data_IF_684594871033
#
_entry.id   IF_684594871033
#
_cell.length_a   1.000
_cell.length_b   1.000
_cell.length_c   1.000
_cell.angle_alpha   90.00
_cell.angle_beta   90.00
_cell.angle_gamma   90.00
#
_symmetry.space_group_name_H-M   'P 1'
#
loop_
_entity.id
_entity.type
_entity.pdbx_description
1 polymer ?
#
# COMPACT_ATOMS: atom_id res chain seq x y z
N UNK A 1 -11.23 46.98 -33.95
CA UNK A 1 -10.20 46.10 -33.35
C UNK A 1 -10.87 44.88 -32.47
N UNK A 2 -12.44 44.58 -32.82
CA UNK A 2 -13.31 43.49 -31.81
C UNK A 2 -14.52 43.01 -32.36
N UNK A 3 -14.29 43.21 -34.07
CA UNK A 3 -14.71 41.89 -34.45
C UNK A 3 -14.37 40.08 -34.74
N UNK A 4 -12.52 40.43 -35.46
CA UNK A 4 -12.28 39.27 -36.02
C UNK A 4 -12.44 38.19 -34.36
N UNK A 5 -12.79 37.98 -33.17
CA UNK A 5 -12.19 37.37 -32.40
C UNK A 5 -13.73 36.78 -32.26
N UNK A 6 -14.82 37.14 -32.06
CA UNK A 6 -16.31 36.51 -31.93
C UNK A 6 -16.49 35.93 -33.28
N UNK A 7 -15.95 35.89 -34.21
CA UNK A 7 -16.23 34.94 -35.82
C UNK A 7 -15.16 33.48 -35.81
N UNK A 8 -14.23 34.01 -35.16
CA UNK A 8 -13.35 32.80 -34.55
C UNK A 8 -13.76 31.98 -33.69
N UNK A 9 -14.41 32.47 -32.71
CA UNK A 9 -14.73 31.32 -31.60
C UNK A 9 -16.32 30.85 -32.06
N UNK A 10 -16.74 31.52 -32.76
CA UNK A 10 -18.26 30.70 -33.84
C UNK A 10 -17.06 29.23 -34.57
N UNK A 11 -16.52 29.65 -35.28
CA UNK A 11 -15.95 29.07 -36.56
C UNK A 11 -16.02 27.53 -35.41
N UNK A 12 -14.70 27.88 -34.13
CA UNK A 12 -14.06 26.35 -33.65
C UNK A 12 -15.31 25.74 -32.74
N UNK A 13 -16.13 26.68 -32.67
CA UNK A 13 -17.63 25.85 -32.17
C UNK A 13 -18.08 25.19 -33.02
N UNK A 14 -18.54 25.28 -34.19
CA UNK A 14 -18.89 24.52 -35.32
C UNK A 14 -18.09 23.25 -35.35
N UNK A 15 -16.73 23.74 -35.66
CA UNK A 15 -16.11 22.29 -36.24
C UNK A 15 -15.78 21.26 -34.95
N UNK A 16 -16.09 21.65 -33.71
CA UNK A 16 -16.57 20.52 -32.41
C UNK A 16 -17.82 20.27 -32.62
N UNK A 17 -19.00 20.65 -33.16
CA UNK A 17 -20.55 20.19 -32.77
C UNK A 17 -20.58 18.93 -34.15
N UNK A 18 -19.54 19.05 -35.48
CA UNK A 18 -19.37 18.44 -36.67
C UNK A 18 -18.28 17.28 -36.44
N UNK A 19 -17.98 16.75 -35.42
CA UNK A 19 -17.10 15.57 -35.12
C UNK A 19 -17.80 14.66 -34.41
N UNK A 20 -19.29 15.20 -34.00
CA UNK A 20 -19.89 13.88 -32.96
C UNK A 20 -21.15 13.07 -33.56
N UNK A 21 -21.31 13.50 -34.98
CA UNK A 21 -22.34 12.39 -35.62
C UNK A 21 -21.75 11.84 -36.70
N UNK A 22 -20.25 10.55 -37.09
CA UNK A 22 -20.48 9.62 -37.70
C UNK A 22 -19.78 9.02 -36.93
N UNK A 23 -19.90 7.83 -36.30
CA UNK A 23 -19.02 6.49 -36.01
C UNK A 23 -20.27 5.21 -35.70
N UNK A 24 -21.64 4.73 -36.95
CA UNK A 24 -22.14 3.68 -36.78
C UNK A 24 -21.82 2.86 -35.81
N UNK A 25 -22.88 2.10 -35.24
CA UNK A 25 -22.79 1.17 -34.36
C UNK A 25 -22.66 -0.29 -35.56
N UNK A 26 -21.27 -1.42 -34.59
CA UNK A 26 -22.28 -3.00 -35.17
C UNK A 26 -21.69 -3.67 -33.15
N UNK A 27 -23.01 -3.94 -32.82
CA UNK A 27 -22.90 -4.71 -31.83
C UNK A 27 -22.49 -6.24 -32.47
N UNK A 28 -21.36 -6.98 -32.04
CA UNK A 28 -21.34 -8.13 -31.88
C UNK A 28 -21.50 -9.19 -30.72
N UNK A 29 -22.18 -9.88 -30.73
CA UNK A 29 -22.53 -11.22 -29.70
C UNK A 29 -21.16 -11.60 -29.69
N UNK A 30 -21.44 -12.54 -28.48
CA UNK A 30 -20.76 -13.50 -27.30
C UNK A 30 -20.24 -14.54 -28.03
N UNK A 31 -19.18 -15.32 -28.02
CA UNK A 31 -17.88 -16.45 -27.63
C UNK A 31 -17.39 -16.29 -25.89
N UNK A 32 -18.31 -16.82 -25.28
CA UNK A 32 -17.04 -17.43 -23.87
C UNK A 32 -16.21 -18.36 -24.32
N UNK A 33 -14.87 -18.26 -24.10
CA UNK A 33 -13.65 -19.25 -24.32
C UNK A 33 -12.75 -18.68 -23.01
N UNK A 34 -13.04 -19.79 -22.34
CA UNK A 34 -11.84 -20.19 -21.33
C UNK A 34 -11.15 -19.43 -20.11
N UNK A 35 -11.48 -19.13 -19.32
CA UNK A 35 -10.97 -18.38 -17.91
C UNK A 35 -10.85 -20.00 -17.12
N UNK A 36 -9.42 -20.22 -17.16
CA UNK A 36 -8.97 -20.63 -16.81
C UNK A 36 -8.84 -20.81 -14.68
N UNK A 37 -9.99 -21.91 -14.33
CA UNK A 37 -10.00 -21.70 -12.89
C UNK A 37 -9.45 -22.69 -12.67
N UNK A 38 -8.22 -21.98 -11.33
CA UNK A 38 -7.56 -23.03 -10.24
C UNK A 38 -8.42 -23.37 -9.40
N UNK A 39 -9.32 -24.77 -9.75
CA UNK A 39 -10.04 -24.93 -8.90
C UNK A 39 -9.18 -26.09 -7.79
N UNK A 40 -8.93 -26.10 -6.57
CA UNK A 40 -8.50 -26.86 -5.45
C UNK A 40 -9.30 -27.74 -5.20
N UNK A 41 -9.40 -29.28 -5.64
CA UNK A 41 -9.76 -29.96 -4.86
C UNK A 41 -8.69 -31.54 -5.15
N UNK A 42 -8.51 -31.61 -3.59
CA UNK A 42 -8.33 -33.55 -3.15
C UNK A 42 -8.66 -33.30 -1.92
N UNK A 43 -10.18 -33.42 -1.81
CA UNK A 43 -10.80 -34.51 -0.46
C UNK A 43 -11.21 -35.64 -0.78
N UNK A 44 -10.35 -36.74 -0.13
CA UNK A 44 -10.66 -38.11 0.25
C UNK A 44 -10.83 -38.58 1.20
N UNK A 45 -12.26 -39.04 1.47
CA UNK A 45 -12.90 -39.48 2.79
C UNK A 45 -12.17 -40.80 3.50
N UNK A 46 -11.92 -41.18 4.63
CA UNK A 46 -12.41 -41.68 5.72
C UNK A 46 -11.87 -43.29 5.54
N UNK A 47 -11.20 -43.43 6.62
CA UNK A 47 -12.35 -45.00 7.19
C UNK A 47 -11.45 -44.71 8.84
N UNK A 48 -12.54 -44.85 10.57
CA UNK A 48 -12.31 -45.12 11.12
C UNK A 48 -11.92 -46.80 11.61
N UNK A 49 -10.63 -46.78 12.29
CA UNK A 49 -10.63 -47.90 13.17
C UNK A 49 -10.28 -48.00 14.29
N UNK A 50 -11.55 -48.52 15.11
CA UNK A 50 -11.13 -49.05 16.36
C UNK A 50 -10.29 -49.77 17.22
N UNK A 51 -10.24 -49.64 18.18
CA UNK A 51 -9.02 -50.72 19.20
C UNK A 51 -8.44 -51.96 18.41
N UNK A 52 -7.48 -52.13 19.13
CA UNK A 52 -6.50 -53.29 19.39
C UNK A 52 -5.64 -53.52 18.08
N UNK A 53 -4.22 -53.31 18.54
CA UNK A 53 -3.07 -54.55 18.30
C UNK A 53 -2.48 -53.83 18.66
N UNK A 54 -1.83 -54.94 19.82
CA UNK A 54 -0.56 -54.53 20.59
C UNK A 54 0.61 -55.07 19.45
N UNK A 55 1.95 -54.31 19.29
CA UNK A 55 2.99 -54.77 19.83
C UNK A 55 3.97 -53.78 19.89
N UNK A 56 4.90 -53.43 20.52
CA UNK A 56 6.38 -53.25 20.88
C UNK A 56 6.69 -51.88 20.56
N UNK A 57 6.30 -51.02 22.06
CA UNK A 57 7.37 -49.83 22.17
C UNK A 57 8.87 -50.15 22.25
N UNK A 58 9.46 -50.28 20.64
CA UNK A 58 10.37 -50.03 21.00
C UNK A 58 11.24 -49.00 20.99
N UNK A 59 11.89 -48.32 22.45
CA UNK A 59 12.11 -47.00 22.89
C UNK A 59 13.85 -47.07 22.49
N UNK A 60 13.71 -46.22 20.97
CA UNK A 60 15.15 -45.78 20.59
C UNK A 60 15.41 -44.36 21.57
N UNK A 61 16.08 -44.86 22.23
CA UNK A 61 16.79 -43.91 23.05
C UNK A 61 17.68 -43.06 22.40
N UNK A 62 17.26 -41.55 21.89
CA UNK A 62 17.97 -40.82 21.69
C UNK A 62 18.81 -39.93 22.76
N UNK A 63 20.07 -40.73 23.08
CA UNK A 63 21.08 -40.61 23.75
C UNK A 63 21.37 -38.89 24.06
N UNK A 64 21.08 -38.08 25.14
CA UNK A 64 21.93 -37.76 26.03
C UNK A 64 22.86 -36.58 25.67
N UNK A 65 22.68 -36.18 24.39
CA UNK A 65 23.47 -34.74 24.20
C UNK A 65 22.35 -33.95 24.85
N UNK A 66 22.48 -33.93 26.17
CA UNK A 66 21.82 -32.24 26.97
C UNK A 66 23.16 -31.54 26.31
N UNK A 67 22.17 -30.27 25.56
CA UNK A 67 23.07 -29.72 25.37
C UNK A 67 23.00 -28.71 26.27
N UNK A 68 23.49 -28.83 27.32
CA UNK A 68 24.16 -27.48 28.56
C UNK A 68 24.50 -26.37 27.42
N UNK A 69 23.90 -25.54 27.25
CA UNK A 69 23.97 -24.50 26.97
C UNK A 69 24.48 -23.51 27.91
N UNK A 70 26.04 -23.44 27.95
CA UNK A 70 26.83 -22.36 28.75
C UNK A 70 26.21 -20.76 28.67
N UNK A 71 25.50 -20.52 29.74
CA UNK A 71 24.71 -18.82 29.56
C UNK A 71 26.46 -18.24 29.80
N UNK A 72 26.61 -17.48 28.53
CA UNK A 72 27.26 -16.57 28.67
C UNK A 72 27.31 -15.50 29.78
N UNK A 73 28.27 -14.77 31.09
CA UNK A 73 28.06 -14.04 31.74
C UNK A 73 27.52 -12.62 30.38
N UNK A 74 26.12 -12.06 31.07
CA UNK A 74 25.72 -11.47 30.56
C UNK A 74 26.59 -10.06 31.29
N UNK A 75 27.08 -9.25 30.27
CA UNK A 75 28.18 -8.36 30.98
C UNK A 75 27.18 -7.27 30.85
N UNK A 76 26.58 -6.48 32.14
CA UNK A 76 25.97 -5.39 32.56
C UNK A 76 26.58 -4.53 32.33
N UNK A 77 28.05 -3.90 31.74
CA UNK A 77 28.90 -3.51 32.23
C UNK A 77 28.68 -2.02 31.59
N UNK A 78 27.80 -0.88 31.92
CA UNK A 78 27.85 0.84 30.45
C UNK A 78 29.86 0.49 29.95
N UNK A 79 29.63 -0.45 28.80
CA UNK A 79 30.75 0.24 27.54
C UNK A 79 31.34 1.60 27.76
N UNK A 80 32.20 2.31 27.75
CA UNK A 80 32.29 3.91 27.63
C UNK A 80 32.38 3.85 26.14
N UNK A 81 31.93 4.27 25.24
CA UNK A 81 31.66 4.33 23.92
C UNK A 81 32.63 5.92 23.33
N UNK A 82 33.65 6.03 23.21
CA UNK A 82 33.95 6.81 23.09
C UNK A 82 34.24 7.19 21.60
N UNK A 83 33.39 8.15 21.30
CA UNK A 83 32.86 8.01 19.55
C UNK A 83 33.92 9.22 18.75
N UNK A 84 34.88 8.98 18.54
CA UNK A 84 35.68 9.84 17.72
C UNK A 84 35.64 10.54 16.19
N UNK A 85 34.96 12.22 16.20
CA UNK A 85 34.73 11.78 14.89
C UNK A 85 34.76 13.21 14.32
N UNK A 86 34.94 13.01 13.31
CA UNK A 86 35.77 14.61 13.03
C UNK A 86 34.56 15.90 12.81
N UNK A 87 35.02 16.59 12.87
CA UNK A 87 33.86 18.19 13.13
C UNK A 87 33.39 17.68 11.67
N UNK A 88 33.85 17.97 10.98
CA UNK A 88 33.65 17.65 9.21
C UNK A 88 32.56 17.13 8.97
N UNK A 89 32.44 15.81 9.49
CA UNK A 89 31.57 14.64 9.52
C UNK A 89 30.00 15.41 9.92
N UNK A 90 30.29 15.60 11.00
CA UNK A 90 29.45 15.97 12.32
C UNK A 90 28.42 17.23 11.35
N UNK A 91 28.97 18.36 10.75
CA UNK A 91 28.66 19.26 9.81
C UNK A 91 27.77 18.71 8.69
N UNK A 92 28.57 17.76 7.77
CA UNK A 92 27.61 16.95 6.80
C UNK A 92 26.29 16.55 7.01
N UNK A 93 26.89 15.21 8.36
CA UNK A 93 25.46 15.13 8.76
C UNK A 93 24.65 16.05 9.01
N UNK A 94 24.40 17.12 9.78
CA UNK A 94 23.86 17.71 10.15
C UNK A 94 22.74 19.05 8.92
N UNK A 95 23.52 18.90 8.04
CA UNK A 95 23.36 19.21 6.42
C UNK A 95 22.20 18.68 6.37
N UNK A 96 22.61 17.05 5.45
CA UNK A 96 21.80 15.96 5.17
C UNK A 96 20.39 16.01 6.19
N UNK A 97 20.76 15.88 6.83
CA UNK A 97 19.11 15.89 8.28
C UNK A 97 18.54 16.76 7.74
N UNK A 98 19.03 18.23 7.69
CA UNK A 98 18.29 19.46 7.48
C UNK A 98 17.21 19.04 5.96
N UNK A 99 17.50 18.11 5.24
CA UNK A 99 16.64 17.68 4.08
C UNK A 99 15.72 17.46 4.05
N UNK A 100 14.65 16.95 4.41
CA UNK A 100 13.76 16.21 4.20
C UNK A 100 13.35 15.32 2.78
N UNK A 101 14.53 14.76 2.36
CA UNK A 101 14.30 14.33 1.12
C UNK A 101 12.81 13.56 0.83
N UNK A 102 12.15 14.38 -0.06
CA UNK A 102 11.20 13.40 -0.55
C UNK A 102 11.52 12.02 -1.03
N UNK A 103 10.65 10.68 -0.97
CA UNK A 103 10.67 9.59 -2.27
C UNK A 103 9.72 9.34 -2.51
N UNK A 104 10.06 8.82 -3.66
CA UNK A 104 9.07 8.77 -4.56
C UNK A 104 8.62 6.76 -3.88
N UNK A 105 7.29 7.18 -3.79
CA UNK A 105 6.22 5.71 -3.02
C UNK A 105 5.10 5.80 -3.83
N UNK A 106 4.08 5.54 -2.70
CA UNK A 106 2.93 5.65 -2.83
C UNK A 106 1.93 5.49 -1.56
N UNK A 107 0.70 6.18 -1.90
CA UNK A 107 -0.24 6.07 -1.15
C UNK A 107 -1.75 5.66 -1.31
N UNK A 108 -2.34 5.35 -0.51
CA UNK A 108 -3.69 4.87 -0.78
C UNK A 108 -4.94 5.83 -0.59
N UNK A 109 -4.92 6.08 -2.07
CA UNK A 109 -5.93 7.03 -2.08
C UNK A 109 -7.80 6.68 -1.62
N UNK A 110 -8.62 7.00 -0.71
CA UNK A 110 -10.00 6.71 -0.47
C UNK A 110 -11.06 7.45 -1.16
N UNK A 111 -10.57 9.00 -1.04
CA UNK A 111 -11.62 9.84 -1.62
C UNK A 111 -11.00 10.67 -2.49
N UNK A 112 -11.89 11.35 -3.64
CA UNK A 112 -11.54 12.18 -4.40
C UNK A 112 -12.91 13.58 -4.33
N UNK A 113 -13.22 15.18 -4.56
CA UNK A 113 -14.39 15.24 -4.21
C UNK A 113 -13.67 16.84 -3.86
N UNK A 114 -15.22 17.46 -3.19
CA UNK A 114 -15.61 18.26 -2.55
C UNK A 114 -14.66 18.40 -0.93
N UNK A 115 -14.59 19.70 -0.46
CA UNK A 115 -13.68 19.37 0.10
C UNK A 115 -14.81 19.39 1.94
N UNK A 116 -15.68 19.41 2.02
CA UNK A 116 -16.38 19.03 3.21
C UNK A 116 -16.59 17.47 3.31
N UNK A 117 -16.81 16.72 2.69
CA UNK A 117 -16.70 15.27 2.45
C UNK A 117 -15.43 14.96 2.64
N UNK A 118 -14.48 15.49 2.18
CA UNK A 118 -12.85 15.15 2.15
C UNK A 118 -12.46 15.01 3.70
N UNK A 119 -12.76 16.58 4.55
CA UNK A 119 -12.58 17.04 5.84
C UNK A 119 -13.45 15.53 6.69
N UNK A 120 -14.74 15.41 6.53
CA UNK A 120 -15.23 14.44 6.84
C UNK A 120 -14.73 12.87 7.03
N UNK A 121 -13.98 12.76 5.53
CA UNK A 121 -13.65 10.94 5.52
C UNK A 121 -12.37 10.85 6.33
N UNK A 122 -11.59 12.20 6.23
CA UNK A 122 -10.14 12.47 7.15
C UNK A 122 -10.73 11.88 8.27
N UNK A 123 -11.14 12.87 9.10
CA UNK A 123 -11.60 12.60 10.07
C UNK A 123 -12.19 11.35 10.86
N UNK A 124 -13.01 10.81 10.14
CA UNK A 124 -13.64 9.33 10.21
C UNK A 124 -12.18 8.13 10.17
N UNK A 125 -11.38 8.29 9.18
CA UNK A 125 -10.36 7.70 8.58
C UNK A 125 -9.28 7.66 10.34
N UNK A 126 -8.60 9.36 10.34
CA UNK A 126 -7.96 9.03 11.62
C UNK A 126 -8.84 8.54 13.27
N UNK A 127 -9.99 8.57 13.31
CA UNK A 127 -10.14 7.68 14.27
C UNK A 127 -9.89 6.29 14.06
N UNK A 128 -9.97 5.23 13.33
CA UNK A 128 -10.19 3.88 12.91
C UNK A 128 -9.09 3.36 12.68
N UNK A 129 -7.84 4.34 11.72
CA UNK A 129 -6.42 3.82 11.20
C UNK A 129 -5.22 4.75 12.32
N UNK A 130 -5.69 4.94 13.97
CA UNK A 130 -4.66 5.71 14.48
C UNK A 130 -3.29 6.02 13.95
N UNK A 131 -3.08 4.74 13.45
CA UNK A 131 -1.07 4.71 13.44
C UNK A 131 -0.93 4.75 11.83
N UNK A 132 -2.06 5.01 11.15
CA UNK A 132 -1.30 5.49 9.51
C UNK A 132 -1.66 6.79 9.21
N UNK A 133 -0.67 7.94 8.79
CA UNK A 133 -1.02 8.88 8.58
C UNK A 133 -1.67 9.21 7.20
N UNK A 134 -2.75 10.11 7.64
CA UNK A 134 -3.76 10.44 6.78
C UNK A 134 -3.83 12.03 5.95
N UNK A 135 -3.65 12.31 4.88
CA UNK A 135 -2.91 13.16 3.89
C UNK A 135 -4.15 14.01 3.41
N UNK A 136 -4.22 15.12 3.66
CA UNK A 136 -5.57 16.00 2.64
C UNK A 136 -4.45 16.56 1.37
N UNK A 137 -5.20 16.28 -0.18
CA UNK A 137 -4.14 17.09 -1.09
C UNK A 137 -5.36 18.10 -1.69
N UNK A 138 -4.86 19.12 -1.51
CA UNK A 138 -5.50 19.98 -2.82
C UNK A 138 -5.35 20.23 -4.32
N UNK A 139 -6.18 19.50 -4.81
CA UNK A 139 -6.08 19.55 -6.47
C UNK A 139 -7.39 20.23 -7.08
N UNK A 140 -7.15 21.42 -6.80
CA UNK A 140 -8.19 22.91 -7.18
C UNK A 140 -9.08 22.28 -8.70
N UNK A 141 -10.38 22.16 -8.25
CA UNK A 141 -11.35 22.76 -7.19
C UNK A 141 -11.39 21.50 -6.38
N UNK A 142 -10.76 20.50 -6.70
CA UNK A 142 -11.30 19.48 -5.68
C UNK A 142 -10.14 19.12 -4.48
N UNK A 143 -10.42 18.46 -3.66
CA UNK A 143 -9.30 17.98 -2.60
C UNK A 143 -9.66 16.09 -2.70
N UNK A 144 -8.34 15.44 -2.77
CA UNK A 144 -7.94 14.08 -1.70
C UNK A 144 -7.38 14.17 -1.10
N UNK A 145 -8.22 12.75 -0.72
CA UNK A 145 -7.97 11.95 1.14
C UNK A 145 -6.79 10.63 0.84
N UNK A 146 -5.45 10.59 1.31
CA UNK A 146 -4.73 9.49 1.08
C UNK A 146 -4.14 9.71 2.43
N UNK A 147 -4.26 8.11 2.60
CA UNK A 147 -3.60 6.88 3.50
C UNK A 147 -2.59 6.29 3.62
N UNK A 148 -1.40 6.69 4.55
CA UNK A 148 0.18 5.64 4.70
C UNK A 148 1.26 6.34 3.75
N UNK A 149 1.88 5.89 3.95
CA UNK A 149 3.89 6.04 3.68
C UNK A 149 3.79 4.81 2.98
N UNK A 150 3.83 4.37 1.59
CA UNK A 150 3.87 2.95 1.55
C UNK A 150 5.20 3.15 0.33
N UNK A 151 5.94 2.48 0.53
CA UNK A 151 7.22 2.49 -0.10
C UNK A 151 7.35 1.08 -1.24
N UNK A 152 7.07 0.23 -1.20
CA UNK A 152 6.64 -0.71 -1.94
C UNK A 152 5.19 -1.20 -1.95
N UNK A 153 5.14 -0.93 -3.63
CA UNK A 153 3.39 -1.27 -4.15
C UNK A 153 2.78 -2.98 -3.62
N UNK A 154 3.56 -3.27 -3.41
CA UNK A 154 2.87 -4.63 -2.42
C UNK A 154 2.26 -4.29 -1.01
N UNK A 155 2.77 -3.08 0.04
CA UNK A 155 2.29 -2.97 1.05
C UNK A 155 1.09 -2.24 1.04
N UNK A 156 1.09 -1.48 -0.22
CA UNK A 156 0.01 -0.67 -0.47
C UNK A 156 -1.23 -1.28 -0.78
N UNK A 157 -0.77 -2.64 -1.83
CA UNK A 157 -2.36 -3.70 -2.01
C UNK A 157 -2.49 -4.52 -0.57
N UNK A 158 -1.95 -4.67 0.13
CA UNK A 158 -2.33 -5.25 1.82
C UNK A 158 -3.32 -4.08 1.87
N UNK A 159 -3.20 -3.15 2.64
CA UNK A 159 -3.96 -1.90 2.97
C UNK A 159 -4.59 -1.60 1.92
N UNK A 160 -4.92 -2.02 0.68
CA UNK A 160 -5.64 -1.42 -0.06
C UNK A 160 -6.85 -2.14 -0.20
N UNK A 161 -6.28 -3.38 -0.07
CA UNK A 161 -7.61 -4.37 0.30
C UNK A 161 -8.87 -4.76 1.29
N UNK A 162 -7.32 -4.38 2.67
CA UNK A 162 -8.63 -3.59 3.74
C UNK A 162 -9.18 -2.21 3.64
N UNK A 163 -9.08 -1.50 3.14
CA UNK A 163 -9.62 0.13 2.99
C UNK A 163 -10.71 -0.43 1.92
N UNK A 164 -10.94 -1.32 1.14
CA UNK A 164 -11.81 -1.51 0.14
C UNK A 164 -13.17 -2.18 0.45
N UNK A 165 -13.20 -2.56 1.69
CA UNK A 165 -13.93 -3.54 2.60
C UNK A 165 -15.30 -2.08 3.14
N UNK A 166 -14.53 -0.68 3.57
CA UNK A 166 -14.75 0.55 3.90
C UNK A 166 -15.16 1.20 2.77
N UNK A 167 -14.22 1.39 1.61
CA UNK A 167 -14.00 2.51 0.78
C UNK A 167 -13.84 1.96 -0.62
N UNK A 168 -15.03 1.35 -1.16
CA UNK A 168 -15.04 0.69 -2.27
C UNK A 168 -14.40 1.65 -3.42
N UNK A 169 -14.03 3.07 -3.01
CA UNK A 169 -13.54 4.10 -4.56
C UNK A 169 -11.82 4.18 -4.20
N UNK A 170 -11.31 3.07 -3.19
CA UNK A 170 -9.88 2.91 -2.95
C UNK A 170 -9.55 3.11 -3.97
N UNK A 171 -7.71 3.41 -4.00
CA UNK A 171 -7.18 3.46 -5.20
C UNK A 171 -5.66 3.07 -4.60
N UNK A 172 -4.44 2.91 -5.72
CA UNK A 172 -3.61 2.94 -5.10
C UNK A 172 -2.79 4.84 -5.99
N UNK A 173 -2.10 5.31 -5.63
CA UNK A 173 -1.47 6.68 -6.17
C UNK A 173 -0.36 6.71 -6.08
N UNK A 174 0.77 6.60 -6.57
CA UNK A 174 1.93 7.12 -6.44
C UNK A 174 2.12 8.70 -5.93
N UNK A 175 2.59 8.85 -5.14
CA UNK A 175 2.94 10.22 -4.57
C UNK A 175 4.52 10.32 -3.52
N UNK A 176 4.92 11.21 -3.80
CA UNK A 176 6.43 12.24 -2.56
C UNK A 176 5.67 11.53 -1.29
N UNK A 177 6.31 11.12 -0.84
CA UNK A 177 6.45 10.31 0.75
C UNK A 177 7.68 10.59 1.20
N UNK A 178 7.11 10.75 2.54
CA UNK A 178 8.46 11.21 4.05
C UNK A 178 8.51 9.88 4.62
N UNK A 179 9.59 8.77 5.08
CA UNK A 179 10.10 8.05 5.47
C UNK A 179 10.03 8.40 6.84
N UNK A 180 9.99 7.46 7.77
CA UNK A 180 9.96 7.25 8.93
C UNK A 180 11.42 7.56 9.66
N UNK A 181 12.06 8.13 10.56
CA UNK A 181 12.97 7.94 11.36
C UNK A 181 13.54 6.79 11.68
N UNK A 182 14.68 6.02 11.64
CA UNK A 182 15.28 5.15 11.80
C UNK A 182 15.53 4.99 13.13
N UNK A 183 15.57 4.40 14.30
CA UNK A 183 15.40 4.22 15.84
C UNK A 183 16.64 3.16 16.04
#
# INVERSE_FOLDING_TARGET
MKMNILTNCIRVILLFVFCFSTLSAKAQTRSKRGMKSWRQSDTNQVSVINEADTLSRDSLSIDSISKKVIPLPIRAETGDLVVNMDSTITLLYLESKSETKAVNGFRVQIYFGDLESAREIRAKCRKTLGDLGVYLISISPNYSVSVGNFRDRWEAELVLKELKKTYRQALIVPAEIELPELK
#
